data_IF_966486767428
#
_entry.id   IF_966486767428
#
_cell.length_a   1.000
_cell.length_b   1.000
_cell.length_c   1.000
_cell.angle_alpha   90.00
_cell.angle_beta   90.00
_cell.angle_gamma   90.00
#
_symmetry.space_group_name_H-M   'P 1'
#
loop_
_entity.id
_entity.type
_entity.pdbx_description
1 polymer ?
#
# COMPACT_ATOMS: atom_id res chain seq x y z
N UNK A 1 -19.79 -17.79 15.27
CA UNK A 1 -19.05 -17.60 14.30
C UNK A 1 -17.49 -17.68 14.56
N UNK A 2 -17.00 -18.16 13.72
CA UNK A 2 -15.40 -17.94 14.04
C UNK A 2 -14.52 -16.83 13.91
N UNK A 3 -13.38 -16.54 14.43
CA UNK A 3 -12.72 -15.42 14.37
C UNK A 3 -12.35 -15.05 13.51
N UNK A 4 -12.36 -15.67 12.48
CA UNK A 4 -11.46 -15.78 11.02
C UNK A 4 -12.73 -15.00 10.20
N UNK A 5 -14.20 -15.68 10.07
CA UNK A 5 -15.45 -14.80 9.72
C UNK A 5 -15.76 -13.94 9.90
N UNK A 6 -15.13 -13.46 11.36
CA UNK A 6 -15.80 -12.10 12.23
C UNK A 6 -14.72 -10.96 11.81
N UNK A 7 -13.08 -11.42 11.72
CA UNK A 7 -12.23 -10.42 11.42
C UNK A 7 -12.69 -9.60 9.59
N UNK A 8 -12.73 -10.98 8.72
CA UNK A 8 -13.38 -10.79 7.07
C UNK A 8 -14.59 -9.78 7.27
N UNK A 9 -15.96 -9.68 7.98
CA UNK A 9 -17.25 -8.91 8.31
C UNK A 9 -16.96 -8.23 8.88
N UNK A 10 -15.89 -7.75 9.74
CA UNK A 10 -15.02 -6.41 10.46
C UNK A 10 -14.07 -5.67 9.66
N UNK A 11 -13.75 -5.93 8.92
CA UNK A 11 -12.87 -5.26 8.02
C UNK A 11 -13.52 -4.40 7.25
N UNK A 12 -12.95 -2.74 7.30
CA UNK A 12 -13.32 -1.75 6.19
C UNK A 12 -12.08 -0.98 6.12
N UNK A 13 -11.97 -0.24 5.10
CA UNK A 13 -11.62 0.77 4.11
C UNK A 13 -11.21 1.51 5.13
N UNK A 14 -10.24 2.13 6.25
CA UNK A 14 -10.02 3.43 7.06
C UNK A 14 -9.06 4.27 5.81
N UNK A 15 -9.47 5.45 6.22
CA UNK A 15 -8.99 6.63 5.46
C UNK A 15 -8.92 8.00 6.87
N UNK A 16 -8.96 7.65 7.67
CA UNK A 16 -8.40 8.64 9.01
C UNK A 16 -7.71 7.83 9.97
N UNK A 17 -6.53 8.31 10.59
CA UNK A 17 -5.80 7.89 11.20
C UNK A 17 -5.14 8.61 11.91
N UNK A 18 -4.64 8.11 12.87
CA UNK A 18 -3.66 8.42 14.21
C UNK A 18 -2.60 8.68 14.08
N UNK A 19 -1.44 10.25 14.80
CA UNK A 19 -0.15 10.23 14.27
C UNK A 19 0.94 9.05 14.66
N UNK A 20 0.43 8.19 16.05
CA UNK A 20 1.26 7.36 16.29
C UNK A 20 1.57 5.88 15.34
N UNK A 21 2.59 5.40 15.03
CA UNK A 21 3.18 4.52 14.45
C UNK A 21 2.79 3.14 14.89
N UNK A 22 2.58 2.14 13.89
CA UNK A 22 2.24 0.86 13.95
C UNK A 22 3.91 0.28 14.38
N UNK A 23 3.94 -0.59 15.65
CA UNK A 23 4.45 -1.12 16.42
C UNK A 23 5.58 -2.03 15.40
N UNK A 24 6.93 -2.48 15.50
CA UNK A 24 7.95 -3.35 14.79
C UNK A 24 7.28 -4.34 14.97
N UNK A 25 6.76 -4.71 15.99
CA UNK A 25 6.27 -6.47 16.38
C UNK A 25 4.96 -6.53 15.55
N UNK A 26 3.66 -5.87 15.45
CA UNK A 26 2.74 -5.89 14.83
C UNK A 26 2.97 -5.66 13.34
N UNK A 27 3.56 -4.49 13.20
CA UNK A 27 4.14 -4.51 11.04
C UNK A 27 4.73 -6.26 11.00
N UNK A 28 5.35 -6.77 11.23
CA UNK A 28 6.41 -7.68 11.32
C UNK A 28 5.25 -9.16 10.83
N UNK A 29 4.36 -9.13 12.44
CA UNK A 29 3.20 -10.11 11.71
C UNK A 29 2.27 -10.06 10.66
N UNK A 30 2.00 -8.62 10.61
CA UNK A 30 1.13 -7.92 9.21
C UNK A 30 1.84 -8.29 7.90
N UNK A 31 3.37 -8.49 7.62
CA UNK A 31 3.58 -8.45 6.57
C UNK A 31 4.52 -10.10 6.33
N UNK A 32 4.63 -10.31 7.39
CA UNK A 32 4.22 -12.39 7.77
C UNK A 32 3.35 -12.73 7.65
N UNK A 33 2.31 -12.09 7.56
CA UNK A 33 0.97 -13.61 6.61
C UNK A 33 0.72 -12.76 5.83
N UNK A 34 1.19 -11.76 5.03
CA UNK A 34 1.46 -11.36 3.58
C UNK A 34 1.81 -12.77 2.52
N UNK A 35 2.99 -13.15 3.08
CA UNK A 35 3.86 -14.34 2.73
C UNK A 35 3.53 -15.68 2.91
N UNK A 36 2.14 -15.50 3.34
CA UNK A 36 1.69 -17.09 3.58
C UNK A 36 0.32 -17.10 2.37
N UNK A 37 -0.19 -16.07 1.42
CA UNK A 37 -0.93 -15.59 0.45
C UNK A 37 -0.70 -16.68 -0.47
N UNK A 38 -1.54 -17.13 -1.24
CA UNK A 38 -1.47 -18.25 -2.67
C UNK A 38 -0.91 -17.38 -3.84
N UNK A 39 0.36 -18.33 -4.36
CA UNK A 39 0.87 -17.51 -5.32
C UNK A 39 0.57 -17.99 -6.56
N UNK A 40 1.00 -17.96 -7.64
CA UNK A 40 1.31 -18.44 -8.76
C UNK A 40 2.72 -19.66 -8.79
N UNK A 41 2.61 -21.34 -9.50
CA UNK A 41 3.26 -21.54 -9.08
C UNK A 41 4.37 -21.69 -7.68
N UNK A 42 3.73 -21.35 -6.81
CA UNK A 42 4.93 -20.84 -5.98
C UNK A 42 6.18 -20.43 -5.79
N UNK A 43 6.03 -19.60 -6.44
CA UNK A 43 7.41 -18.63 -7.06
C UNK A 43 7.67 -17.47 -6.26
N UNK A 44 6.93 -17.13 -5.55
CA UNK A 44 6.47 -16.07 -4.24
C UNK A 44 8.06 -14.91 -4.68
N UNK A 45 7.27 -14.53 -6.24
CA UNK A 45 8.59 -13.10 -6.67
C UNK A 45 7.60 -11.90 -6.22
N UNK A 46 7.07 -11.94 -5.73
CA UNK A 46 6.21 -10.45 -4.37
C UNK A 46 7.45 -10.47 -3.53
N UNK A 47 7.58 -8.66 -3.53
CA UNK A 47 8.66 -7.43 -2.89
C UNK A 47 7.39 -6.65 -2.15
N UNK A 48 7.74 -6.66 -0.89
CA UNK A 48 7.18 -5.43 0.05
C UNK A 48 8.01 -5.04 0.74
N UNK A 49 7.67 -3.70 0.62
CA UNK A 49 8.21 -2.72 1.30
C UNK A 49 7.64 -1.91 2.49
N UNK A 50 7.65 -1.84 3.61
CA UNK A 50 7.68 -0.68 4.29
C UNK A 50 8.13 0.40 4.54
N UNK A 51 7.14 1.65 4.78
CA UNK A 51 7.37 2.93 4.58
C UNK A 51 7.26 3.69 6.20
N UNK A 52 7.71 3.83 7.03
CA UNK A 52 7.69 4.46 8.09
C UNK A 52 8.27 5.81 8.66
N UNK A 53 8.92 6.24 7.39
CA UNK A 53 9.88 7.44 7.25
C UNK A 53 8.69 8.71 7.05
N UNK A 54 8.50 10.03 7.34
CA UNK A 54 7.49 10.79 7.14
C UNK A 54 7.85 11.21 5.84
N UNK A 55 9.23 11.88 5.76
CA UNK A 55 10.04 12.68 4.58
C UNK A 55 9.75 11.94 3.24
N UNK A 56 9.86 10.25 3.73
CA UNK A 56 10.05 9.52 2.76
C UNK A 56 8.79 9.51 1.71
N UNK A 57 7.73 9.28 2.98
CA UNK A 57 6.01 9.51 2.43
C UNK A 57 5.81 10.68 2.09
N UNK A 58 6.38 11.79 2.37
CA UNK A 58 6.00 13.09 1.41
C UNK A 58 6.86 13.25 0.38
N UNK A 59 8.10 12.60 0.30
CA UNK A 59 8.89 12.55 -1.21
C UNK A 59 7.73 12.11 -1.91
N UNK A 60 7.38 10.79 -1.81
CA UNK A 60 6.71 9.53 -2.33
C UNK A 60 5.46 10.28 -2.80
N UNK A 61 4.80 11.06 -2.12
CA UNK A 61 3.41 11.91 -2.62
C UNK A 61 3.60 12.68 -4.14
N UNK A 62 4.95 13.42 -3.35
CA UNK A 62 5.30 14.43 -4.45
C UNK A 62 5.65 14.29 -5.82
N UNK A 63 6.16 12.94 -5.84
CA UNK A 63 6.59 12.13 -7.06
C UNK A 63 5.41 11.56 -7.64
N UNK A 64 4.49 10.96 -7.19
CA UNK A 64 3.18 10.87 -7.49
C UNK A 64 2.43 11.63 -7.91
N UNK A 65 2.14 13.15 -7.10
CA UNK A 65 1.54 13.80 -7.96
C UNK A 65 2.29 14.70 -9.48
N UNK A 66 3.58 14.79 -8.86
CA UNK A 66 4.59 15.17 -10.59
C UNK A 66 4.14 14.05 -11.63
N UNK A 67 3.88 13.21 -11.34
CA UNK A 67 3.21 11.90 -12.46
C UNK A 67 2.09 12.39 -12.52
N UNK A 68 1.22 12.82 -12.24
CA UNK A 68 -0.33 13.22 -11.98
C UNK A 68 -0.59 14.65 -12.65
N UNK A 69 0.12 15.70 -12.90
CA UNK A 69 0.65 16.94 -13.18
C UNK A 69 0.42 16.55 -14.75
N UNK A 70 0.94 15.61 -15.02
CA UNK A 70 1.54 15.17 -16.33
C UNK A 70 0.30 14.29 -17.16
N UNK A 71 -1.06 14.09 -16.64
CA UNK A 71 -1.94 13.12 -17.50
C UNK A 71 -2.56 14.12 -18.19
N UNK A 72 -3.44 13.42 -18.88
CA UNK A 72 -4.14 13.99 -20.31
C UNK A 72 -5.77 14.09 -19.67
N UNK A 73 -5.85 12.79 -18.34
CA UNK A 73 -7.62 13.19 -17.39
C UNK A 73 -7.28 14.21 -16.92
N UNK A 74 -7.93 14.98 -17.02
CA UNK A 74 -8.15 16.54 -16.10
C UNK A 74 -8.16 16.37 -14.51
N UNK A 75 -9.75 15.05 -13.64
CA UNK A 75 -9.46 14.71 -12.38
C UNK A 75 -7.48 14.19 -12.03
N UNK A 76 -7.43 13.63 -13.03
CA UNK A 76 -5.80 13.33 -12.03
C UNK A 76 -5.41 14.68 -11.95
N UNK A 77 -4.91 15.49 -13.12
CA UNK A 77 -4.13 16.74 -13.56
C UNK A 77 -4.05 17.53 -12.29
N UNK A 78 -5.86 17.32 -11.67
CA UNK A 78 -6.22 18.30 -10.93
C UNK A 78 -5.31 17.76 -9.35
N UNK A 79 -5.42 16.48 -9.20
CA UNK A 79 -4.98 16.14 -8.39
C UNK A 79 -3.25 16.09 -7.73
N UNK A 80 -2.75 16.53 -8.92
CA UNK A 80 -1.02 16.41 -9.65
C UNK A 80 -0.84 18.07 -9.23
N UNK A 81 -1.90 18.98 -9.23
CA UNK A 81 -1.90 20.33 -9.01
C UNK A 81 -2.22 20.71 -7.14
N UNK A 82 -2.92 19.61 -6.84
CA UNK A 82 -3.73 20.40 -5.69
C UNK A 82 -2.76 20.11 -4.54
N UNK A 83 -2.46 21.57 -3.68
CA UNK A 83 -1.81 21.91 -2.33
C UNK A 83 -1.95 20.60 -1.67
N UNK A 84 -3.51 20.19 -1.38
CA UNK A 84 -3.61 19.33 -0.18
C UNK A 84 -3.99 17.97 -0.55
N UNK A 85 -3.79 17.43 -1.97
CA UNK A 85 -4.01 16.10 -1.90
C UNK A 85 -3.11 15.01 -1.42
N UNK A 86 -3.23 14.16 -0.86
CA UNK A 86 -2.00 13.33 -0.26
C UNK A 86 -2.99 11.96 -0.81
N UNK A 87 -2.27 11.47 -1.35
CA UNK A 87 -2.60 9.65 -1.53
C UNK A 87 -3.06 8.66 -0.70
N UNK A 88 -1.88 9.16 0.60
CA UNK A 88 -1.87 7.91 1.47
C UNK A 88 -2.39 8.69 3.02
N UNK A 89 -3.20 9.47 2.64
CA UNK A 89 -4.50 10.02 3.89
C UNK A 89 -3.69 10.40 5.01
N UNK A 90 -2.12 10.81 4.91
CA UNK A 90 -1.36 11.30 6.27
C UNK A 90 -1.36 9.55 7.01
N UNK A 91 -1.46 8.80 6.77
CA UNK A 91 -1.13 7.46 7.20
C UNK A 91 0.39 7.19 7.56
N UNK A 92 0.69 7.23 8.62
CA UNK A 92 2.33 7.02 8.96
C UNK A 92 3.15 5.99 8.59
N UNK A 93 2.19 4.42 8.03
CA UNK A 93 3.24 3.59 7.70
C UNK A 93 1.92 3.55 6.34
N UNK A 94 2.94 2.91 5.41
CA UNK A 94 2.80 2.25 3.99
C UNK A 94 3.26 0.90 3.53
N UNK A 95 2.65 0.09 2.69
CA UNK A 95 3.39 -1.06 2.49
C UNK A 95 2.81 -1.40 1.38
N UNK A 96 4.19 -1.11 -0.10
CA UNK A 96 4.19 -1.21 -0.87
C UNK A 96 4.45 -2.99 -1.27
N UNK A 97 3.52 -3.31 -2.57
CA UNK A 97 3.41 -4.69 -2.96
C UNK A 97 3.90 -4.47 -4.17
N UNK A 98 4.29 -5.04 -4.85
CA UNK A 98 5.09 -5.44 -6.37
C UNK A 98 5.71 -6.64 -6.51
N UNK A 99 5.51 -6.90 -7.70
CA UNK A 99 5.96 -8.05 -8.60
C UNK A 99 6.30 -8.11 -9.79
N UNK A 100 7.00 -9.04 -10.77
CA UNK A 100 8.05 -9.39 -11.75
C UNK A 100 6.28 -9.20 -12.43
N UNK A 101 6.46 -8.45 -13.34
CA UNK A 101 4.98 -8.23 -14.48
C UNK A 101 5.17 -9.33 -15.15
N UNK A 102 6.25 -10.18 -15.44
CA UNK A 102 6.08 -11.41 -16.72
C UNK A 102 5.16 -12.63 -16.50
N UNK A 103 4.57 -12.81 -15.37
CA UNK A 103 3.99 -13.31 -15.11
C UNK A 103 2.32 -12.96 -15.11
N UNK A 104 1.43 -13.45 -15.89
CA UNK A 104 0.06 -12.91 -15.99
C UNK A 104 -0.86 -12.59 -14.76
N UNK A 105 -0.44 -13.72 -13.46
CA UNK A 105 -1.23 -13.77 -12.18
C UNK A 105 -0.46 -12.86 -11.27
N UNK A 106 0.77 -12.01 -11.78
CA UNK A 106 1.40 -11.41 -10.45
C UNK A 106 0.60 -10.34 -9.97
N UNK A 107 -0.28 -9.39 -11.00
CA UNK A 107 -1.24 -8.68 -9.93
C UNK A 107 -2.37 -9.64 -8.76
N UNK A 108 -2.56 -10.63 -9.66
CA UNK A 108 -3.77 -11.86 -8.32
C UNK A 108 -3.04 -12.00 -7.09
N UNK A 109 -1.66 -12.73 -7.19
CA UNK A 109 -0.69 -12.89 -6.08
C UNK A 109 -0.37 -11.58 -5.03
N UNK A 110 -0.14 -10.35 -5.75
CA UNK A 110 -0.01 -9.35 -5.01
C UNK A 110 -1.46 -9.07 -4.23
N UNK A 111 -2.71 -9.36 -4.98
CA UNK A 111 -4.04 -8.70 -4.41
C UNK A 111 -4.19 -9.98 -3.14
N UNK A 112 -4.05 -11.20 -3.10
CA UNK A 112 -3.86 -12.18 -2.37
C UNK A 112 -3.01 -11.96 -1.21
N UNK A 113 -1.89 -11.39 -1.55
CA UNK A 113 -1.16 -10.96 -0.53
C UNK A 113 -1.79 -9.70 0.53
N UNK A 114 -2.14 -8.35 -0.42
CA UNK A 114 -2.75 -7.24 0.26
C UNK A 114 -3.96 -7.79 0.91
N UNK A 115 -4.70 -9.05 0.66
CA UNK A 115 -5.90 -9.05 1.43
C UNK A 115 -5.62 -9.97 2.68
N UNK A 116 -4.57 -10.84 2.79
CA UNK A 116 -3.44 -11.12 4.12
C UNK A 116 -3.12 -9.99 5.16
N UNK A 117 -2.76 -9.35 4.22
CA UNK A 117 -2.18 -7.76 5.07
C UNK A 117 -3.77 -6.91 5.66
N UNK A 118 -4.28 -6.81 5.26
CA UNK A 118 -5.67 -6.35 5.62
C UNK A 118 -6.28 -7.30 6.64
N UNK A 119 -6.68 -8.27 6.65
CA UNK A 119 -6.93 -9.31 7.21
C UNK A 119 -6.31 -9.50 8.97
N UNK A 120 -4.88 -9.51 8.97
CA UNK A 120 -4.08 -8.90 10.00
C UNK A 120 -3.92 -7.98 10.55
N UNK A 121 -3.85 -7.22 10.09
CA UNK A 121 -4.16 -5.26 10.10
C UNK A 121 -5.64 -5.69 11.23
N UNK A 122 -6.80 -5.51 10.57
CA UNK A 122 -7.92 -5.63 11.11
C UNK A 122 -7.47 -6.76 12.80
N UNK A 123 -7.17 -8.15 12.28
CA UNK A 123 -7.18 -8.69 13.49
C UNK A 123 -6.30 -8.34 14.93
N UNK A 124 -5.04 -7.33 14.61
CA UNK A 124 -4.72 -6.77 15.90
C UNK A 124 -5.04 -5.48 15.87
N UNK A 125 -6.37 -5.00 15.34
CA UNK A 125 -7.46 -3.66 15.86
C UNK A 125 -6.45 -2.53 15.47
N UNK A 126 -5.65 -2.72 13.88
CA UNK A 126 -5.24 -1.91 13.11
C UNK A 126 -5.96 -1.48 11.72
N UNK A 127 -6.50 -0.28 11.71
CA UNK A 127 -7.11 0.10 10.35
C UNK A 127 -6.64 -0.01 9.10
N UNK A 128 -7.01 -0.59 7.90
CA UNK A 128 -5.95 -0.42 6.69
C UNK A 128 -6.76 0.14 5.39
N UNK A 129 -6.36 0.42 4.43
CA UNK A 129 -7.26 0.75 3.19
C UNK A 129 -6.32 0.31 1.96
N UNK A 130 -6.62 -0.34 0.78
CA UNK A 130 -6.28 -0.55 -0.30
C UNK A 130 -5.99 1.21 -1.22
N UNK A 131 -4.68 1.28 -1.65
CA UNK A 131 -4.56 2.63 -2.41
C UNK A 131 -3.79 2.41 -3.96
N UNK A 132 -4.50 2.65 -5.21
CA UNK A 132 -3.52 2.36 -6.72
C UNK A 132 -3.27 3.27 -7.12
N UNK A 133 -2.73 4.54 -6.41
CA UNK A 133 -1.96 5.64 -6.83
C UNK A 133 -0.66 5.28 -7.71
N UNK A 134 -0.09 4.79 -6.86
CA UNK A 134 1.50 4.39 -7.24
C UNK A 134 1.26 3.32 -8.38
N UNK A 135 0.12 2.12 -8.46
CA UNK A 135 0.51 1.13 -9.35
C UNK A 135 0.01 1.81 -10.78
N UNK A 136 -0.44 3.37 -10.62
CA UNK A 136 -0.78 3.82 -11.94
C UNK A 136 0.66 4.98 -12.45
N UNK A 137 1.27 5.33 -10.99
CA UNK A 137 2.40 6.24 -11.61
C UNK A 137 3.50 5.51 -11.82
N UNK A 138 3.94 4.21 -11.05
CA UNK A 138 5.21 3.68 -10.97
C UNK A 138 6.17 3.37 -12.18
N UNK A 139 5.39 3.41 -13.43
CA UNK A 139 6.19 3.35 -14.52
C UNK A 139 6.68 5.31 -15.15
N UNK A 140 6.33 5.87 -14.25
CA UNK A 140 6.91 7.53 -14.54
C UNK A 140 8.55 7.43 -14.09
N UNK A 141 9.37 7.99 -14.94
CA UNK A 141 11.02 7.62 -14.78
C UNK A 141 10.93 8.62 -13.08
N UNK A 142 10.61 9.67 -12.95
CA UNK A 142 10.73 10.05 -11.80
C UNK A 142 10.25 9.30 -10.41
N UNK A 143 9.14 8.71 -10.42
CA UNK A 143 8.60 7.57 -9.56
C UNK A 143 9.46 6.50 -9.45
N UNK A 144 9.74 6.13 -10.45
CA UNK A 144 10.20 4.73 -10.77
C UNK A 144 12.24 5.16 -10.23
N UNK A 145 12.66 6.27 -10.53
CA UNK A 145 13.97 6.08 -10.26
C UNK A 145 14.18 6.32 -8.44
N UNK A 146 12.71 7.02 -7.87
CA UNK A 146 12.14 6.97 -6.69
C UNK A 146 12.21 5.07 -6.02
N UNK A 147 11.37 4.87 -6.67
CA UNK A 147 11.06 3.37 -5.89
C UNK A 147 12.29 2.56 -6.12
N UNK A 148 13.69 2.33 -6.98
CA UNK A 148 14.79 2.39 -6.97
C UNK A 148 15.61 2.31 -5.52
N UNK A 149 15.22 3.58 -5.11
CA UNK A 149 15.91 4.05 -4.17
C UNK A 149 15.50 3.26 -2.75
N UNK A 150 14.34 3.05 -2.96
CA UNK A 150 13.37 2.73 -1.56
C UNK A 150 13.89 0.94 -1.56
N UNK A 151 14.87 0.47 -2.61
CA UNK A 151 15.02 -0.69 -2.14
C UNK A 151 13.87 -1.57 -3.29
N UNK A 152 13.20 -1.11 -3.92
CA UNK A 152 12.13 -1.70 -4.85
C UNK A 152 12.54 -2.24 -5.83
N UNK A 153 12.94 -3.78 -6.70
CA UNK A 153 13.58 -4.03 -7.63
C UNK A 153 12.90 -3.59 -9.34
N UNK A 154 13.84 -3.25 -9.74
CA UNK A 154 13.89 -2.76 -10.98
C UNK A 154 12.89 -2.87 -12.41
N UNK A 155 13.08 -4.38 -12.06
CA UNK A 155 12.31 -4.73 -13.24
C UNK A 155 10.81 -5.15 -12.43
N UNK A 156 10.51 -5.21 -11.15
CA UNK A 156 8.87 -5.03 -10.65
C UNK A 156 8.00 -3.79 -11.14
N UNK A 157 6.51 -4.50 -11.09
CA UNK A 157 5.97 -3.08 -11.24
C UNK A 157 4.80 -3.24 -9.64
N UNK A 158 4.38 -1.89 -9.31
CA UNK A 158 3.79 -1.91 -7.90
C UNK A 158 1.90 -2.48 -8.45
N UNK A 159 1.40 -3.32 -7.79
CA UNK A 159 0.00 -3.73 -8.10
C UNK A 159 -0.72 -3.67 -6.83
N UNK A 160 -0.08 -2.89 -5.95
CA UNK A 160 -0.68 -2.15 -4.88
C UNK A 160 0.05 -1.37 -3.46
N UNK A 161 -0.58 -0.99 -2.61
CA UNK A 161 -0.73 -0.34 -1.39
C UNK A 161 -1.42 -0.49 -0.39
N UNK A 162 -0.65 -0.82 0.99
CA UNK A 162 -1.36 -0.81 1.95
C UNK A 162 -1.59 0.45 2.78
N UNK A 163 -2.35 1.02 2.99
CA UNK A 163 -1.90 2.13 4.13
C UNK A 163 -2.56 1.22 5.31
N UNK A 164 -1.54 1.42 6.61
CA UNK A 164 -2.01 0.60 7.63
C UNK A 164 -1.56 1.65 8.98
N UNK A 165 -2.46 1.93 10.10
CA UNK A 165 -2.39 2.16 10.96
C UNK A 165 -3.34 2.07 11.79
N UNK A 166 -3.50 2.56 13.18
CA UNK A 166 -3.99 2.61 14.55
C UNK A 166 -5.09 3.31 14.13
N UNK A 167 -6.49 2.95 14.02
CA UNK A 167 -7.69 4.20 13.39
C UNK A 167 -8.10 4.79 14.07
N UNK A 168 -8.48 6.51 13.77
CA UNK A 168 -9.03 7.09 14.93
C UNK A 168 -10.65 6.07 15.58
N UNK A 169 -10.85 6.14 16.68
CA UNK A 169 -12.59 5.76 16.72
C UNK A 169 -13.13 6.61 16.05
N UNK A 170 -14.12 5.63 15.04
CA UNK A 170 -15.20 6.14 14.48
C UNK A 170 -16.10 6.66 15.33
N UNK A 171 -16.10 8.32 15.16
CA UNK A 171 -17.80 8.73 15.49
C UNK A 171 -18.56 7.92 14.62
N UNK A 172 -19.38 7.14 15.61
CA UNK A 172 -20.84 6.95 14.94
C UNK A 172 -21.95 8.16 14.87
#
# INVERSE_FOLDING_TARGET
MNETLQTIKARRSVRAYMEQQVFAEDLNLILEAATYAPNGMHLETWHFTAIQNKEVLKELNDKIKGAFAKSDDPHTQERGHSQTYCCYYHAPTLVIVSNEPTQWWAAMDCACALENIFLAAKSLGIGSCWINQLGQTCDDPDVRAFLTKLGIPENHRVYGLSLIHISEPTRH
#
